data_IF_256655204937
#
_entry.id   IF_256655204937
#
_cell.length_a   1.000
_cell.length_b   1.000
_cell.length_c   1.000
_cell.angle_alpha   90.00
_cell.angle_beta   90.00
_cell.angle_gamma   90.00
#
_symmetry.space_group_name_H-M   'P 1'
#
loop_
_entity.id
_entity.type
_entity.pdbx_description
1 polymer ?
#
# COMPACT_ATOMS: atom_id res chain seq x y z
N UNK A 1 23.05 -16.98 9.81
CA UNK A 1 24.36 -16.44 8.70
C UNK A 1 25.21 -15.65 10.64
N UNK A 2 24.58 -14.62 10.76
CA UNK A 2 25.06 -13.48 12.03
C UNK A 2 25.55 -15.05 13.33
N UNK A 3 24.97 -15.95 13.63
CA UNK A 3 25.39 -16.33 14.88
C UNK A 3 26.48 -17.48 14.65
N UNK A 4 26.67 -18.14 13.53
CA UNK A 4 27.39 -18.99 13.13
C UNK A 4 28.52 -18.42 13.00
N UNK A 5 28.90 -17.03 12.24
CA UNK A 5 30.26 -16.50 12.47
C UNK A 5 30.68 -16.26 13.55
N UNK A 6 29.68 -15.44 14.85
CA UNK A 6 29.84 -15.28 16.12
C UNK A 6 30.45 -16.77 17.21
N UNK A 7 30.21 -17.72 16.59
CA UNK A 7 30.28 -18.88 17.26
C UNK A 7 31.81 -19.16 16.93
N UNK A 8 32.27 -19.31 15.50
CA UNK A 8 33.65 -19.59 15.28
C UNK A 8 34.54 -18.75 15.39
N UNK A 9 34.49 -17.12 15.91
CA UNK A 9 35.26 -16.49 16.94
C UNK A 9 35.26 -16.68 18.04
N UNK A 10 34.40 -16.80 18.68
CA UNK A 10 34.41 -17.63 20.03
C UNK A 10 35.14 -18.69 20.00
N UNK A 11 34.60 -19.20 19.61
CA UNK A 11 35.45 -20.69 20.07
C UNK A 11 37.12 -20.40 19.29
N UNK A 12 37.01 -19.77 18.42
CA UNK A 12 38.53 -19.41 18.13
C UNK A 12 39.67 -19.26 19.20
N UNK A 13 38.52 -18.22 19.74
CA UNK A 13 39.57 -17.10 20.48
C UNK A 13 39.84 -18.02 21.82
N UNK A 14 38.69 -18.39 22.72
CA UNK A 14 38.54 -19.28 23.77
C UNK A 14 39.64 -20.62 23.39
N UNK A 15 39.87 -20.85 22.54
CA UNK A 15 40.96 -21.82 21.73
C UNK A 15 42.33 -21.90 21.34
N UNK A 16 42.75 -20.29 21.13
CA UNK A 16 44.19 -19.62 20.90
C UNK A 16 44.84 -19.71 21.58
N UNK A 17 44.65 -19.65 23.06
CA UNK A 17 45.85 -19.60 24.16
C UNK A 17 46.28 -21.46 23.87
N UNK A 18 45.60 -22.29 24.02
CA UNK A 18 46.22 -23.22 24.03
C UNK A 18 46.94 -24.16 22.31
N UNK A 19 46.31 -23.38 21.48
CA UNK A 19 47.46 -23.83 19.84
C UNK A 19 48.61 -23.00 20.39
N UNK A 20 48.42 -21.78 20.80
CA UNK A 20 49.48 -20.86 21.15
C UNK A 20 50.72 -21.39 21.62
N UNK A 21 50.66 -22.34 22.39
CA UNK A 21 52.04 -23.14 23.18
C UNK A 21 52.77 -23.67 22.48
N UNK A 22 51.96 -24.18 21.11
CA UNK A 22 52.64 -25.33 20.40
C UNK A 22 53.21 -24.65 19.08
N UNK A 23 52.80 -23.70 18.78
CA UNK A 23 53.37 -22.43 17.90
C UNK A 23 54.57 -21.23 18.17
N UNK A 24 55.58 -20.86 16.92
CA UNK A 24 56.63 -20.34 17.22
C UNK A 24 55.85 -18.65 17.01
N UNK A 25 54.88 -18.81 16.08
CA UNK A 25 53.94 -17.69 16.26
C UNK A 25 53.42 -16.83 16.85
N UNK A 26 53.11 -17.52 18.11
CA UNK A 26 52.81 -17.55 19.82
C UNK A 26 51.14 -17.38 19.33
N UNK A 27 50.33 -16.36 20.09
CA UNK A 27 49.16 -16.26 20.28
C UNK A 27 48.41 -15.51 18.80
N UNK A 28 49.08 -14.97 17.87
CA UNK A 28 48.40 -14.84 16.89
C UNK A 28 48.34 -16.05 15.46
N UNK A 29 49.40 -16.99 15.63
CA UNK A 29 49.72 -18.12 14.62
C UNK A 29 48.06 -19.00 15.64
N UNK A 30 48.00 -19.40 16.94
CA UNK A 30 47.36 -19.95 17.79
C UNK A 30 45.87 -19.54 17.53
N UNK A 31 45.43 -18.18 17.18
CA UNK A 31 44.27 -17.46 17.32
C UNK A 31 43.64 -18.03 15.43
N UNK A 32 44.74 -17.94 14.47
CA UNK A 32 44.36 -18.53 13.09
C UNK A 32 44.59 -20.28 12.86
N UNK A 33 44.88 -20.69 13.68
CA UNK A 33 44.76 -22.22 13.96
C UNK A 33 43.60 -22.65 14.57
N UNK A 34 43.18 -22.43 15.56
CA UNK A 34 41.97 -22.04 16.45
C UNK A 34 40.58 -21.77 15.81
N UNK A 35 41.07 -20.56 14.74
CA UNK A 35 39.83 -20.43 14.00
C UNK A 35 39.59 -20.83 13.07
N UNK A 36 40.29 -21.79 12.13
CA UNK A 36 40.38 -22.45 11.08
C UNK A 36 39.95 -23.99 11.27
N UNK A 37 40.10 -24.36 12.32
CA UNK A 37 39.44 -25.59 13.28
C UNK A 37 38.01 -25.31 13.76
N UNK A 38 37.73 -24.57 14.47
CA UNK A 38 36.49 -24.02 15.34
C UNK A 38 35.34 -23.64 14.04
N UNK A 39 35.90 -22.82 12.74
CA UNK A 39 35.19 -23.14 11.31
C UNK A 39 35.01 -24.23 10.80
N UNK A 40 35.38 -25.01 10.49
CA UNK A 40 35.29 -26.39 9.50
C UNK A 40 34.37 -27.60 11.11
N UNK A 41 34.55 -27.11 12.68
CA UNK A 41 33.82 -27.86 13.66
C UNK A 41 32.77 -27.39 13.07
N UNK A 42 32.29 -26.33 13.42
CA UNK A 42 30.78 -25.62 13.40
C UNK A 42 30.37 -25.42 12.42
N UNK A 43 30.30 -25.22 11.08
CA UNK A 43 30.23 -25.31 9.77
C UNK A 43 29.63 -27.04 9.80
N UNK A 44 30.57 -28.00 9.73
CA UNK A 44 29.82 -29.48 10.06
C UNK A 44 28.39 -29.36 10.78
N UNK A 45 29.20 -28.89 12.04
CA UNK A 45 27.38 -29.22 12.82
C UNK A 45 26.52 -28.67 12.45
N UNK A 46 26.70 -27.47 11.88
CA UNK A 46 25.44 -27.02 11.49
C UNK A 46 24.98 -27.32 10.24
N UNK A 47 25.58 -27.43 9.43
CA UNK A 47 25.17 -28.11 7.98
C UNK A 47 24.72 -29.68 7.95
N UNK A 48 24.87 -30.19 9.36
CA UNK A 48 24.53 -31.47 9.45
C UNK A 48 22.97 -31.65 10.47
N UNK A 49 22.96 -30.39 11.19
CA UNK A 49 21.65 -30.02 11.92
C UNK A 49 20.72 -29.38 10.63
N UNK A 50 21.18 -28.90 9.45
CA UNK A 50 20.36 -27.93 8.52
C UNK A 50 19.77 -28.88 7.78
N UNK A 51 20.46 -29.79 7.64
CA UNK A 51 19.98 -30.70 6.17
C UNK A 51 20.04 -32.03 6.89
N UNK A 52 20.34 -32.66 8.07
CA UNK A 52 19.92 -33.96 8.23
C UNK A 52 19.29 -34.09 9.77
N UNK A 53 19.67 -33.55 10.90
CA UNK A 53 19.15 -33.80 12.03
C UNK A 53 17.48 -33.61 11.44
N UNK A 54 17.25 -32.47 11.35
CA UNK A 54 15.77 -31.87 10.96
C UNK A 54 14.63 -33.05 10.18
N UNK A 55 15.36 -34.12 9.91
CA UNK A 55 14.28 -35.03 8.72
C UNK A 55 13.69 -35.81 10.60
N UNK A 56 14.29 -36.05 11.87
CA UNK A 56 13.61 -36.27 13.03
C UNK A 56 12.45 -35.95 12.99
N UNK A 57 11.96 -34.74 12.48
CA UNK A 57 10.48 -34.24 13.24
C UNK A 57 9.75 -35.21 12.09
N UNK A 58 10.12 -35.55 10.94
CA UNK A 58 9.12 -35.95 9.56
C UNK A 58 8.32 -37.52 9.76
N UNK A 59 7.12 -37.00 9.45
CA UNK A 59 6.07 -37.99 9.72
C UNK A 59 6.34 -39.52 9.28
N UNK A 60 6.48 -39.51 8.11
CA UNK A 60 7.35 -40.90 7.40
C UNK A 60 8.17 -41.47 7.33
N UNK A 61 8.22 -42.75 8.33
CA UNK A 61 9.08 -43.52 9.00
C UNK A 61 10.51 -43.54 8.41
N UNK A 62 10.66 -43.63 7.02
CA UNK A 62 11.75 -43.52 5.88
C UNK A 62 13.03 -42.48 6.42
N UNK A 63 11.62 -41.21 6.31
CA UNK A 63 12.33 -40.17 6.13
C UNK A 63 13.20 -39.62 7.99
N UNK A 64 12.37 -40.05 8.98
CA UNK A 64 12.65 -40.15 10.63
C UNK A 64 13.69 -41.01 10.93
N UNK A 65 13.84 -42.26 9.87
CA UNK A 65 15.02 -43.02 10.17
C UNK A 65 16.41 -42.29 9.69
N UNK A 66 16.08 -41.39 8.25
CA UNK A 66 17.05 -41.15 7.96
C UNK A 66 18.04 -39.74 9.33
N UNK A 67 16.79 -39.19 9.40
CA UNK A 67 17.16 -37.99 10.40
C UNK A 67 17.84 -38.63 11.61
N UNK A 68 17.40 -39.62 11.99
CA UNK A 68 18.11 -40.61 12.99
C UNK A 68 19.69 -40.91 13.11
N UNK A 69 19.44 -41.20 11.66
CA UNK A 69 20.98 -41.66 11.16
C UNK A 69 22.01 -40.59 11.01
N UNK A 70 21.71 -39.20 10.41
CA UNK A 70 22.15 -38.19 10.17
C UNK A 70 22.26 -37.47 11.69
N UNK A 71 21.44 -37.41 12.81
CA UNK A 71 22.07 -37.47 14.43
C UNK A 71 22.67 -38.76 14.61
N UNK A 72 23.24 -39.59 14.32
CA UNK A 72 24.37 -40.43 14.73
C UNK A 72 25.48 -40.22 14.08
N UNK A 73 25.39 -39.86 13.03
CA UNK A 73 26.41 -39.50 12.33
C UNK A 73 27.35 -38.16 12.90
N UNK A 74 26.33 -36.85 12.71
CA UNK A 74 26.88 -35.63 13.13
C UNK A 74 27.18 -35.82 14.82
N UNK A 75 26.86 -36.71 15.79
CA UNK A 75 27.60 -36.74 16.92
C UNK A 75 28.99 -37.72 17.03
N UNK A 76 29.12 -38.63 15.97
CA UNK A 76 30.52 -39.19 15.68
C UNK A 76 31.31 -37.74 15.15
N UNK A 77 31.08 -37.78 13.87
CA UNK A 77 31.59 -36.13 13.30
C UNK A 77 32.16 -35.38 14.21
N UNK A 78 31.50 -34.52 15.60
CA UNK A 78 31.50 -33.28 16.23
C UNK A 78 32.75 -34.11 17.14
N UNK A 79 32.47 -35.57 17.56
CA UNK A 79 32.99 -36.10 18.12
C UNK A 79 34.70 -36.52 18.00
N UNK A 80 34.90 -36.94 16.29
CA UNK A 80 36.02 -37.21 15.60
C UNK A 80 36.97 -36.08 15.21
N UNK A 81 35.78 -34.81 15.00
CA UNK A 81 36.56 -33.33 14.83
C UNK A 81 37.33 -32.98 15.90
N UNK A 82 36.32 -32.75 17.06
CA UNK A 82 36.82 -32.63 18.14
C UNK A 82 38.05 -33.12 18.89
N UNK A 83 38.43 -34.35 19.06
CA UNK A 83 39.36 -35.18 18.90
C UNK A 83 40.24 -35.17 17.90
N UNK A 84 39.99 -34.91 16.59
CA UNK A 84 41.27 -34.59 15.80
C UNK A 84 42.03 -33.24 16.33
N UNK A 85 40.84 -32.61 16.46
CA UNK A 85 41.50 -31.39 16.82
C UNK A 85 42.41 -31.07 17.89
N UNK A 86 42.32 -31.89 18.68
CA UNK A 86 43.06 -32.07 20.25
C UNK A 86 44.29 -33.25 20.08
N UNK A 87 44.48 -33.87 19.39
CA UNK A 87 45.38 -34.56 18.93
C UNK A 87 46.61 -34.28 17.86
N UNK A 88 45.87 -32.57 16.99
CA UNK A 88 46.89 -32.18 16.01
C UNK A 88 47.57 -30.84 17.39
N UNK A 89 46.63 -30.61 18.35
CA UNK A 89 47.38 -29.52 19.31
C UNK A 89 48.65 -30.28 20.07
N UNK A 90 47.88 -31.94 20.44
CA UNK A 90 49.35 -32.53 21.40
C UNK A 90 50.77 -32.59 20.57
N UNK A 91 50.16 -32.68 19.36
CA UNK A 91 51.50 -32.93 18.20
C UNK A 91 52.24 -31.67 18.13
N UNK A 92 51.48 -30.74 17.89
CA UNK A 92 52.14 -29.26 17.96
C UNK A 92 52.75 -29.31 19.14
N UNK A 93 52.47 -29.38 20.51
CA UNK A 93 53.26 -29.22 21.81
C UNK A 93 54.55 -30.27 21.90
N UNK A 94 53.94 -31.27 21.39
CA UNK A 94 55.65 -32.65 21.45
C UNK A 94 56.22 -32.18 19.97
N UNK A 95 56.42 -31.07 19.86
CA UNK A 95 57.43 -30.36 18.55
C UNK A 95 57.68 -31.44 17.59
N UNK A 96 56.71 -32.33 17.30
CA UNK A 96 56.69 -33.31 16.24
C UNK A 96 57.16 -32.61 14.99
N UNK A 97 58.36 -33.36 14.18
CA UNK A 97 58.27 -33.05 12.72
C UNK A 97 57.94 -33.03 11.80
N UNK A 98 56.36 -33.47 11.87
CA UNK A 98 55.25 -33.21 11.14
C UNK A 98 54.02 -33.60 11.34
N UNK A 99 53.37 -32.29 12.59
CA UNK A 99 52.07 -32.46 13.53
C UNK A 99 51.19 -33.16 12.91
N UNK A 100 50.88 -32.93 11.77
CA UNK A 100 49.86 -33.18 11.29
C UNK A 100 50.13 -35.12 10.99
N UNK A 101 50.69 -35.56 10.24
CA UNK A 101 51.32 -36.84 10.20
C UNK A 101 51.01 -37.46 11.39
N UNK A 102 51.91 -37.03 12.93
CA UNK A 102 51.87 -37.57 14.01
C UNK A 102 50.33 -37.48 14.79
N UNK A 103 49.75 -36.23 14.66
CA UNK A 103 48.56 -36.32 15.03
C UNK A 103 47.27 -37.27 14.21
N UNK A 104 47.67 -38.05 13.22
CA UNK A 104 46.62 -38.66 12.51
C UNK A 104 47.18 -40.07 12.96
N UNK A 105 48.60 -40.21 13.18
CA UNK A 105 48.76 -41.37 13.68
C UNK A 105 48.40 -42.34 15.25
N UNK A 106 48.65 -41.09 15.91
CA UNK A 106 47.89 -40.98 17.02
C UNK A 106 46.67 -41.31 17.73
N UNK A 107 46.20 -40.77 16.60
CA UNK A 107 44.40 -40.75 16.48
C UNK A 107 43.87 -42.04 16.10
N UNK A 108 44.82 -42.17 15.21
CA UNK A 108 44.51 -43.52 14.37
C UNK A 108 44.49 -44.91 15.61
N UNK A 109 45.78 -44.89 16.52
CA UNK A 109 46.13 -45.60 17.47
C UNK A 109 45.70 -45.75 18.62
N UNK A 110 45.37 -44.53 19.14
CA UNK A 110 44.77 -44.29 20.30
C UNK A 110 43.75 -43.26 19.91
N UNK A 111 42.69 -43.17 19.56
CA UNK A 111 41.53 -42.31 19.32
C UNK A 111 41.14 -40.99 20.50
N UNK A 112 40.77 -41.84 21.72
CA UNK A 112 40.50 -41.17 23.31
C UNK A 112 41.01 -40.91 23.72
N UNK A 113 43.03 -41.23 23.61
CA UNK A 113 43.67 -41.04 24.40
C UNK A 113 44.17 -39.43 24.77
N UNK A 114 44.51 -38.50 24.87
CA UNK A 114 44.94 -37.19 25.31
C UNK A 114 46.06 -37.21 25.91
N UNK A 115 46.80 -36.57 25.61
CA UNK A 115 48.05 -36.25 26.59
C UNK A 115 47.78 -35.47 27.45
N UNK A 116 47.41 -34.33 27.75
CA UNK A 116 46.69 -33.67 29.14
C UNK A 116 45.74 -33.06 28.92
N UNK A 117 45.43 -32.16 30.28
CA UNK A 117 44.11 -31.45 30.41
C UNK A 117 43.51 -29.94 29.68
N UNK A 118 44.72 -29.61 28.57
CA UNK A 118 44.38 -28.70 28.00
C UNK A 118 43.71 -29.07 26.31
N UNK A 119 44.11 -30.11 26.36
CA UNK A 119 44.03 -31.03 24.96
C UNK A 119 42.11 -31.80 25.01
N UNK A 120 41.95 -32.29 26.64
CA UNK A 120 40.67 -32.36 27.06
C UNK A 120 39.87 -31.07 26.92
N UNK A 121 40.44 -29.98 27.36
CA UNK A 121 39.50 -28.89 27.85
C UNK A 121 39.00 -28.36 25.94
N UNK A 122 40.41 -28.02 25.15
CA UNK A 122 39.88 -28.22 23.77
C UNK A 122 38.95 -29.03 22.95
N UNK A 123 39.06 -29.82 23.52
CA UNK A 123 37.92 -31.20 22.86
C UNK A 123 36.86 -30.31 23.33
N UNK A 124 36.64 -30.38 24.89
CA UNK A 124 35.18 -29.86 25.63
C UNK A 124 34.40 -29.12 25.13
N UNK A 125 35.34 -27.88 24.55
CA UNK A 125 35.06 -26.38 24.31
C UNK A 125 34.57 -26.80 22.74
N UNK A 126 35.53 -27.26 21.59
CA UNK A 126 34.99 -27.75 20.62
C UNK A 126 33.52 -28.17 20.51
N UNK A 127 33.42 -29.44 21.37
CA UNK A 127 32.09 -30.32 21.50
C UNK A 127 30.99 -29.08 21.72
N UNK A 128 31.00 -28.40 22.74
CA UNK A 128 30.46 -27.16 23.38
C UNK A 128 29.69 -26.46 22.27
N UNK A 129 30.69 -25.90 21.36
CA UNK A 129 30.34 -24.69 20.39
C UNK A 129 29.89 -25.53 19.22
N UNK A 130 30.35 -26.74 18.59
CA UNK A 130 29.38 -27.92 18.08
C UNK A 130 28.07 -27.87 18.29
N UNK A 131 28.03 -28.45 19.56
CA UNK A 131 26.48 -28.45 19.72
C UNK A 131 25.51 -27.64 19.46
N UNK A 132 25.81 -26.42 20.30
CA UNK A 132 25.17 -24.96 20.00
C UNK A 132 24.96 -24.37 18.16
N UNK A 133 26.17 -25.09 17.56
CA UNK A 133 25.74 -24.60 15.61
C UNK A 133 24.99 -25.86 15.13
N UNK A 134 24.79 -26.62 15.62
CA UNK A 134 24.17 -28.28 14.99
C UNK A 134 22.15 -27.42 16.00
N UNK A 135 22.40 -27.05 16.68
CA UNK A 135 20.93 -26.67 17.03
C UNK A 135 20.93 -25.56 16.62
N UNK A 136 21.54 -24.67 16.20
CA UNK A 136 21.19 -23.35 15.47
C UNK A 136 20.78 -23.73 14.19
N UNK A 137 21.35 -25.32 13.39
CA UNK A 137 21.03 -25.31 11.82
C UNK A 137 19.80 -25.87 11.95
N UNK A 138 19.75 -26.96 13.44
CA UNK A 138 18.06 -27.59 12.95
C UNK A 138 17.49 -26.81 13.03
N UNK A 139 17.45 -25.10 13.97
CA UNK A 139 16.13 -24.58 13.60
C UNK A 139 16.20 -23.09 13.32
N UNK A 140 16.79 -23.13 12.14
CA UNK A 140 17.02 -22.49 11.28
C UNK A 140 15.85 -21.87 10.29
N UNK A 141 15.33 -22.63 10.00
CA UNK A 141 14.04 -22.73 9.35
C UNK A 141 12.93 -23.44 10.30
N UNK A 142 11.79 -23.90 9.17
CA UNK A 142 10.60 -24.69 9.91
C UNK A 142 11.19 -26.01 10.52
N UNK A 143 10.70 -26.67 11.70
CA UNK A 143 10.95 -27.92 12.22
C UNK A 143 10.30 -28.64 11.20
N UNK A 144 9.56 -28.64 9.88
CA UNK A 144 9.49 -29.53 9.24
C UNK A 144 10.23 -29.05 7.98
N UNK A 145 11.13 -30.25 7.25
CA UNK A 145 11.71 -29.26 5.75
C UNK A 145 10.95 -29.74 5.24
N UNK A 146 11.10 -28.15 4.38
CA UNK A 146 10.25 -28.35 2.88
C UNK A 146 9.26 -27.29 3.47
N UNK A 147 8.56 -26.92 4.38
CA UNK A 147 7.47 -26.07 4.71
C UNK A 147 7.40 -24.52 4.99
N UNK A 148 8.91 -24.08 5.68
CA UNK A 148 9.18 -22.84 5.35
C UNK A 148 9.28 -22.14 4.08
N UNK A 149 9.41 -22.60 2.56
CA UNK A 149 9.31 -21.96 1.70
C UNK A 149 7.84 -22.22 1.10
N UNK A 150 6.89 -23.25 1.80
CA UNK A 150 5.39 -22.86 1.81
C UNK A 150 4.75 -22.07 1.88
N UNK A 151 5.09 -21.75 3.66
CA UNK A 151 4.47 -20.81 4.80
C UNK A 151 4.86 -19.41 4.17
N UNK A 152 5.81 -18.98 3.58
CA UNK A 152 6.21 -18.22 3.09
C UNK A 152 5.75 -17.59 1.85
N UNK A 153 5.16 -18.26 0.67
CA UNK A 153 4.42 -18.12 -0.02
C UNK A 153 3.17 -17.97 0.06
N UNK A 154 3.00 -18.69 0.79
CA UNK A 154 1.18 -18.64 1.71
C UNK A 154 0.75 -17.17 1.93
N UNK A 155 2.02 -16.79 3.27
CA UNK A 155 1.99 -15.33 3.65
C UNK A 155 1.84 -14.17 2.45
N UNK A 156 2.43 -14.58 1.48
CA UNK A 156 2.88 -13.47 0.57
C UNK A 156 1.37 -13.79 -0.82
N UNK A 157 1.13 -14.60 -0.80
CA UNK A 157 0.05 -14.57 -1.44
C UNK A 157 -1.53 -14.45 -0.50
N UNK A 158 -1.05 -14.03 0.45
CA UNK A 158 -2.54 -13.18 1.43
C UNK A 158 -1.98 -12.00 1.59
N UNK A 159 -0.91 -11.57 1.95
CA UNK A 159 -0.55 -10.08 1.59
C UNK A 159 -1.44 -9.45 0.73
N UNK A 160 -0.60 -9.96 -0.94
CA UNK A 160 -1.08 -9.55 -1.72
C UNK A 160 -2.86 -9.50 -2.33
N UNK A 161 -3.27 -10.37 -1.90
CA UNK A 161 -4.41 -10.67 -1.88
C UNK A 161 -5.06 -9.98 -1.14
N UNK A 162 -4.97 -9.23 0.38
CA UNK A 162 -5.42 -8.24 0.65
C UNK A 162 -5.15 -6.61 0.61
N UNK A 163 -3.76 -6.90 -0.07
CA UNK A 163 -3.81 -5.12 -0.17
C UNK A 163 -4.45 -5.29 -2.13
N UNK A 164 -4.59 -6.06 -3.12
CA UNK A 164 -5.44 -5.67 -3.87
C UNK A 164 -6.94 -5.71 -3.71
N UNK A 165 -7.52 -6.63 -2.83
CA UNK A 165 -8.83 -6.45 -1.93
C UNK A 165 -8.99 -5.20 -1.55
N UNK A 166 -8.32 -4.39 -0.57
CA UNK A 166 -7.74 -2.90 0.07
C UNK A 166 -8.38 -2.05 -1.11
N UNK A 167 -7.64 -2.06 -2.28
CA UNK A 167 -7.22 -1.15 -3.69
C UNK A 167 -8.90 -1.43 -4.21
N UNK A 168 -9.30 -2.40 -4.35
CA UNK A 168 -10.89 -2.65 -5.10
C UNK A 168 -12.04 -2.02 -3.61
N UNK A 169 -11.52 -2.03 -2.65
CA UNK A 169 -12.44 -0.99 -1.66
C UNK A 169 -12.58 0.17 -1.44
N UNK A 170 -11.29 0.79 -1.87
CA UNK A 170 -11.04 2.24 -2.00
C UNK A 170 -11.34 3.00 -3.25
N UNK A 171 -11.46 2.08 -4.17
CA UNK A 171 -12.07 2.53 -5.49
C UNK A 171 -13.40 2.25 -5.43
N UNK A 172 -14.34 1.44 -5.27
CA UNK A 172 -15.80 1.45 -4.91
C UNK A 172 -16.28 2.17 -4.10
N UNK A 173 -15.38 2.69 -3.22
CA UNK A 173 -15.52 4.20 -2.31
C UNK A 173 -15.56 5.12 -2.98
N UNK A 174 -14.61 5.42 -3.79
CA UNK A 174 -14.45 6.70 -4.69
C UNK A 174 -15.45 6.84 -5.80
N UNK A 175 -15.78 5.52 -6.66
CA UNK A 175 -16.90 5.46 -7.35
C UNK A 175 -18.49 5.61 -6.24
N UNK A 176 -19.00 5.20 -4.90
CA UNK A 176 -19.56 5.83 -4.29
C UNK A 176 -20.02 7.08 -4.70
N UNK A 177 -19.25 7.53 -4.25
CA UNK A 177 -18.75 8.95 -4.00
C UNK A 177 -18.85 10.22 -5.17
N UNK A 178 -18.22 9.63 -6.19
CA UNK A 178 -18.59 10.53 -7.66
C UNK A 178 -20.05 9.98 -7.62
N UNK A 179 -20.54 9.25 -7.86
CA UNK A 179 -22.10 8.83 -8.31
C UNK A 179 -22.93 9.77 -7.46
N UNK A 180 -22.80 10.01 -5.96
CA UNK A 180 -23.70 10.95 -5.17
C UNK A 180 -23.27 12.27 -5.54
N UNK A 181 -22.19 12.65 -5.46
CA UNK A 181 -22.01 14.23 -6.54
C UNK A 181 -22.12 14.23 -8.01
N UNK A 182 -22.13 13.53 -8.82
CA UNK A 182 -22.43 13.59 -9.75
C UNK A 182 -24.49 13.40 -9.61
N UNK A 183 -24.97 13.03 -9.46
CA UNK A 183 -26.34 13.19 -8.74
C UNK A 183 -27.09 14.66 -7.91
N UNK A 184 -26.04 15.13 -6.99
CA UNK A 184 -26.37 16.50 -6.58
C UNK A 184 -26.19 17.51 -7.55
N UNK A 185 -25.13 17.39 -8.14
CA UNK A 185 -24.93 18.68 -9.40
C UNK A 185 -25.78 18.42 -10.31
N UNK A 186 -26.26 17.13 -10.50
CA UNK A 186 -27.92 17.34 -11.59
C UNK A 186 -29.08 18.03 -11.06
N UNK A 187 -28.90 17.33 -9.57
CA UNK A 187 -30.06 18.24 -8.73
C UNK A 187 -30.03 20.20 -8.74
N UNK A 188 -29.10 20.58 -8.32
CA UNK A 188 -28.75 21.88 -8.65
C UNK A 188 -28.35 22.34 -9.71
N UNK A 189 -28.33 22.27 -10.74
CA UNK A 189 -28.09 22.31 -12.12
C UNK A 189 -29.65 22.20 -12.52
N UNK A 190 -30.54 21.60 -12.36
CA UNK A 190 -31.61 21.33 -12.59
C UNK A 190 -32.29 22.83 -12.13
N UNK A 191 -32.56 22.45 -10.81
CA UNK A 191 -33.16 23.72 -9.93
C UNK A 191 -32.60 25.11 -10.28
N UNK A 192 -31.47 25.52 -10.63
CA UNK A 192 -30.64 26.57 -11.17
C UNK A 192 -31.31 26.67 -12.42
N UNK A 193 -31.61 25.92 -13.15
CA UNK A 193 -32.25 26.43 -14.67
C UNK A 193 -33.31 26.38 -14.61
N UNK A 194 -34.10 26.09 -14.09
CA UNK A 194 -35.78 26.46 -13.60
C UNK A 194 -35.69 27.62 -13.38
N UNK A 195 -34.67 27.94 -12.07
CA UNK A 195 -35.27 29.54 -11.67
C UNK A 195 -34.27 30.53 -12.60
N UNK A 196 -33.69 30.23 -13.01
CA UNK A 196 -33.18 30.55 -14.54
C UNK A 196 -34.09 31.22 -15.48
N UNK A 197 -34.37 30.54 -16.07
CA UNK A 197 -36.02 30.26 -16.81
C UNK A 197 -37.51 31.28 -16.43
N UNK A 198 -37.51 31.06 -15.11
CA UNK A 198 -38.57 32.04 -14.67
C UNK A 198 -38.04 33.76 -14.44
N UNK A 199 -36.56 33.91 -14.35
CA UNK A 199 -36.05 35.25 -14.25
C UNK A 199 -36.09 35.79 -15.64
N UNK A 200 -35.94 34.79 -16.48
CA UNK A 200 -36.05 35.25 -18.10
C UNK A 200 -37.47 35.42 -18.33
N UNK A 201 -38.36 35.17 -17.99
CA UNK A 201 -40.02 35.01 -18.47
C UNK A 201 -40.11 36.72 -17.67
N UNK A 202 -39.64 36.75 -16.17
CA UNK A 202 -39.95 38.30 -15.87
C UNK A 202 -39.37 39.23 -16.63
N UNK A 203 -38.49 39.06 -16.92
CA UNK A 203 -37.30 40.13 -17.74
C UNK A 203 -38.14 40.37 -19.08
N UNK A 204 -38.84 39.48 -19.68
CA UNK A 204 -39.46 39.87 -21.25
C UNK A 204 -40.80 40.38 -21.13
N UNK A 205 -41.18 40.00 -19.80
CA UNK A 205 -42.52 40.40 -19.15
C UNK A 205 -42.66 42.17 -19.14
N UNK A 206 -41.26 42.28 -17.98
CA UNK A 206 -40.79 43.89 -17.88
C UNK A 206 -40.16 44.63 -19.11
N UNK A 207 -39.55 43.78 -20.07
CA UNK A 207 -39.19 44.54 -21.45
C UNK A 207 -40.01 45.39 -22.24
N UNK A 208 -41.26 44.23 -21.93
CA UNK A 208 -42.79 44.92 -22.82
C UNK A 208 -43.20 46.18 -22.37
N UNK A 209 -43.36 46.36 -20.68
CA UNK A 209 -43.72 47.43 -19.89
C UNK A 209 -42.80 48.35 -20.23
N UNK A 210 -41.36 48.56 -19.96
CA UNK A 210 -39.91 49.29 -20.31
C UNK A 210 -40.15 50.14 -21.59
N UNK A 211 -40.59 49.03 -22.97
CA UNK A 211 -40.96 49.29 -24.30
C UNK A 211 -42.33 50.41 -24.20
N UNK A 212 -42.93 50.01 -23.39
CA UNK A 212 -44.61 50.60 -23.87
C UNK A 212 -44.37 52.13 -22.96
N UNK A 213 -43.86 52.31 -21.94
CA UNK A 213 -43.33 53.34 -21.34
C UNK A 213 -42.36 54.30 -22.18
N UNK A 214 -41.26 53.51 -22.56
CA UNK A 214 -40.46 54.63 -23.26
C UNK A 214 -40.83 54.93 -24.71
N UNK A 215 -42.39 54.60 -25.57
CA UNK A 215 -43.06 55.07 -26.48
C UNK A 215 -43.77 56.27 -25.94
N UNK A 216 -44.82 55.67 -25.12
CA UNK A 216 -45.35 56.87 -24.65
C UNK A 216 -44.85 58.35 -23.82
N UNK A 217 -43.07 58.66 -23.61
CA UNK A 217 -42.70 59.11 -23.44
C UNK A 217 -41.77 59.99 -24.46
N UNK A 218 -41.75 59.37 -25.29
CA UNK A 218 -41.56 59.71 -26.55
C UNK A 218 -42.15 60.39 -27.08
N UNK A 219 -43.66 59.95 -27.40
CA UNK A 219 -44.59 60.61 -27.68
C UNK A 219 -44.82 62.11 -27.09
N UNK A 220 -45.32 61.67 -25.60
CA UNK A 220 -45.44 62.79 -24.78
C UNK A 220 -44.48 64.08 -25.06
N UNK A 221 -42.93 64.04 -25.26
CA UNK A 221 -41.74 64.82 -25.53
C UNK A 221 -41.98 65.26 -27.09
N UNK A 222 -42.30 64.52 -28.18
CA UNK A 222 -42.74 65.37 -29.19
C UNK A 222 -43.93 66.52 -29.12
N UNK A 223 -44.48 66.28 -28.61
CA UNK A 223 -45.91 66.53 -28.12
C UNK A 223 -45.34 68.23 -27.48
N UNK A 224 -44.75 68.40 -26.16
CA UNK A 224 -43.95 68.86 -25.37
C UNK A 224 -43.43 69.78 -26.28
N UNK A 225 -42.09 69.35 -26.86
CA UNK A 225 -41.44 70.19 -27.91
C UNK A 225 -42.18 70.67 -28.77
N UNK A 226 -42.62 70.58 -29.74
CA UNK A 226 -43.57 70.96 -30.72
C UNK A 226 -43.74 72.49 -30.45
N UNK A 227 -44.91 72.11 -29.29
CA UNK A 227 -45.70 73.20 -28.56
C UNK A 227 -45.02 73.96 -28.03
N UNK A 228 -43.67 73.69 -27.28
CA UNK A 228 -42.81 75.15 -26.77
C UNK A 228 -42.34 75.48 -28.09
N UNK A 229 -41.52 75.12 -29.05
CA UNK A 229 -41.08 75.40 -30.28
C UNK A 229 -41.88 76.33 -31.09
N UNK A 230 -43.25 76.33 -31.06
CA UNK A 230 -44.64 76.73 -31.57
C UNK A 230 -44.68 77.64 -31.52
N UNK A 231 -45.05 77.51 -29.97
CA UNK A 231 -45.63 78.84 -28.76
C UNK A 231 -44.51 79.78 -29.12
N UNK A 232 -43.61 79.29 -29.03
CA UNK A 232 -41.67 80.85 -28.97
C UNK A 232 -41.72 81.06 -30.52
N UNK A 233 -41.83 80.40 -31.67
CA UNK A 233 -41.76 80.76 -32.76
C UNK A 233 -42.84 81.41 -33.10
N UNK A 234 -44.62 81.74 -32.46
CA UNK A 234 -45.31 82.77 -33.05
C UNK A 234 -44.54 84.24 -32.02
N UNK A 235 -43.85 83.87 -30.87
CA UNK A 235 -44.44 85.06 -29.95
C UNK A 235 -43.14 86.12 -30.84
N UNK A 236 -42.27 85.39 -31.26
CA UNK A 236 -41.34 86.25 -32.33
C UNK A 236 -41.67 86.69 -33.60
N UNK A 237 -42.83 86.21 -34.30
CA UNK A 237 -42.83 86.17 -35.54
C UNK A 237 -43.74 87.11 -35.91
N UNK A 238 -42.77 88.30 -36.49
CA UNK A 238 -42.95 89.98 -36.80
C UNK A 238 -43.30 89.45 -38.26
N UNK A 239 -45.14 90.14 -38.67
CA UNK A 239 -45.78 90.29 -39.63
C UNK A 239 -45.66 89.41 -40.69
N UNK A 240 -44.92 88.41 -40.76
CA UNK A 240 -45.34 86.68 -41.05
C UNK A 240 -46.34 85.86 -40.80
N UNK A 241 -47.30 84.94 -41.49
CA UNK A 241 -48.11 84.16 -41.44
C UNK A 241 -47.81 83.14 -40.83
N UNK A 242 -48.79 82.30 -39.56
CA UNK A 242 -47.99 81.42 -38.85
C UNK A 242 -47.76 80.31 -40.09
N UNK A 243 -47.12 78.97 -40.18
CA UNK A 243 -46.52 77.95 -41.32
C UNK A 243 -47.85 77.15 -41.20
N UNK A 244 -48.85 76.86 -42.16
CA UNK A 244 -50.06 76.38 -42.43
C UNK A 244 -49.54 74.14 -41.11
N UNK A 245 -48.45 73.78 -41.45
CA UNK A 245 -48.02 72.17 -40.68
C UNK A 245 -48.04 72.96 -39.50
N UNK A 246 -47.88 73.97 -38.59
CA UNK A 246 -48.05 74.20 -37.50
C UNK A 246 -49.53 73.54 -36.66
N UNK A 247 -50.65 73.34 -37.46
CA UNK A 247 -51.84 72.59 -37.50
C UNK A 247 -51.95 71.31 -37.13
N UNK A 248 -50.71 70.28 -37.78
CA UNK A 248 -50.37 69.39 -37.60
C UNK A 248 -49.47 69.00 -36.70
N UNK A 249 -49.68 67.51 -36.30
CA UNK A 249 -48.68 66.93 -35.57
C UNK A 249 -47.83 66.10 -36.24
N UNK A 250 -46.91 65.82 -36.13
CA UNK A 250 -46.01 64.61 -36.81
C UNK A 250 -45.76 63.61 -36.27
N UNK A 251 -46.50 62.31 -36.45
CA UNK A 251 -46.55 61.09 -35.87
C UNK A 251 -45.08 60.02 -35.45
N UNK A 252 -44.74 59.85 -34.76
CA UNK A 252 -43.12 59.17 -34.86
C UNK A 252 -43.55 58.04 -35.70
N UNK A 253 -41.92 57.48 -36.19
CA UNK A 253 -42.09 56.21 -36.84
C UNK A 253 -42.51 55.33 -35.88
N UNK A 254 -43.55 54.53 -36.90
CA UNK A 254 -44.04 53.31 -35.91
C UNK A 254 -42.78 52.13 -35.75
N UNK A 255 -42.74 51.72 -35.07
CA UNK A 255 -41.50 50.19 -34.51
C UNK A 255 -42.24 49.06 -35.28
N UNK A 256 -41.42 47.96 -35.69
CA UNK A 256 -41.99 46.99 -35.12
C UNK A 256 -41.81 46.19 -34.52
N UNK A 257 -42.24 45.92 -33.18
CA UNK A 257 -42.39 45.70 -31.32
C UNK A 257 -42.63 43.95 -31.41
N UNK A 258 -41.75 43.25 -31.05
CA UNK A 258 -41.73 41.87 -30.81
C UNK A 258 -42.66 41.33 -30.13
N UNK A 259 -42.90 40.38 -29.92
CA UNK A 259 -44.16 39.53 -29.22
C UNK A 259 -43.25 39.49 -27.93
N UNK A 260 -44.61 39.64 -26.91
CA UNK A 260 -43.87 39.82 -25.57
C UNK A 260 -44.44 38.73 -24.98
N UNK A 261 -45.55 37.81 -25.56
CA UNK A 261 -46.53 37.06 -24.93
C UNK A 261 -45.80 35.97 -24.46
N UNK A 262 -46.11 35.65 -23.01
CA UNK A 262 -45.55 34.62 -21.73
C UNK A 262 -46.10 33.74 -21.54
N UNK A 263 -47.42 33.30 -22.34
CA UNK A 263 -48.59 32.30 -21.80
C UNK A 263 -47.60 30.98 -22.17
N UNK A 264 -46.92 30.73 -23.56
CA UNK A 264 -46.42 29.26 -23.65
C UNK A 264 -44.56 29.11 -23.16
N UNK A 265 -44.62 30.00 -22.17
CA UNK A 265 -43.45 29.82 -22.33
C UNK A 265 -43.51 29.23 -20.17
N UNK A 266 -44.69 29.99 -19.43
CA UNK A 266 -44.99 29.50 -18.47
C UNK A 266 -45.85 28.26 -18.42
N UNK A 267 -46.34 27.81 -19.24
CA UNK A 267 -46.81 26.95 -19.67
C UNK A 267 -45.45 25.65 -19.42
N UNK A 268 -44.09 25.99 -20.64
CA UNK A 268 -43.21 25.05 -20.41
C UNK A 268 -42.43 25.21 -19.25
N UNK A 269 -42.58 26.08 -17.88
CA UNK A 269 -41.75 26.16 -16.88
C UNK A 269 -42.90 25.82 -15.90
N UNK A 270 -44.21 25.55 -15.67
CA UNK A 270 -45.42 24.60 -14.81
C UNK A 270 -44.58 22.89 -15.30
N UNK A 271 -44.12 22.94 -16.67
CA UNK A 271 -43.60 21.35 -16.83
C UNK A 271 -42.49 20.94 -16.36
N UNK A 272 -41.58 22.21 -16.23
CA UNK A 272 -39.81 22.09 -16.40
C UNK A 272 -40.03 21.50 -14.76
N UNK A 273 -41.19 22.66 -13.84
CA UNK A 273 -40.92 22.78 -12.35
C UNK A 273 -41.82 21.26 -11.56
N UNK A 274 -42.67 20.64 -12.42
CA UNK A 274 -42.87 19.65 -12.60
C UNK A 274 -42.01 18.51 -12.21
N UNK A 275 -41.25 17.91 -13.60
CA UNK A 275 -40.32 16.92 -13.70
C UNK A 275 -39.12 17.45 -12.74
N UNK A 276 -38.85 18.91 -11.95
CA UNK A 276 -37.77 18.54 -11.40
C UNK A 276 -38.10 18.45 -9.78
N UNK A 277 -39.43 18.40 -9.22
CA UNK A 277 -40.11 18.02 -8.38
C UNK A 277 -40.03 16.46 -8.12
N UNK A 278 -40.72 15.90 -9.77
CA UNK A 278 -40.75 14.37 -9.23
C UNK A 278 -39.39 14.00 -8.98
N UNK A 279 -38.02 14.74 -9.88
CA UNK A 279 -36.60 14.80 -9.54
C UNK A 279 -36.63 14.57 -7.86
N UNK A 280 -36.42 15.56 -7.68
CA UNK A 280 -36.37 15.48 -6.24
C UNK A 280 -37.20 14.68 -5.34
N UNK A 281 -38.51 14.52 -5.34
CA UNK A 281 -39.07 13.48 -4.75
C UNK A 281 -38.10 12.15 -4.60
N UNK A 282 -37.99 11.65 -5.82
CA UNK A 282 -37.33 10.04 -6.10
C UNK A 282 -35.73 10.18 -5.53
N UNK A 283 -35.08 11.62 -5.33
CA UNK A 283 -33.82 11.63 -5.21
C UNK A 283 -33.55 10.11 -3.88
N UNK A 284 -34.10 10.50 -2.58
CA UNK A 284 -33.76 9.66 -1.72
C UNK A 284 -34.10 8.47 -2.62
N UNK A 285 -34.60 7.70 -2.82
CA UNK A 285 -34.46 6.45 -3.00
C UNK A 285 -33.00 6.29 -4.38
N UNK A 286 -33.08 7.28 -5.02
CA UNK A 286 -32.12 6.52 -5.66
C UNK A 286 -30.33 6.88 -4.95
N UNK A 287 -30.74 7.59 -3.99
CA UNK A 287 -29.39 7.69 -3.52
C UNK A 287 -29.09 6.61 -2.16
N UNK A 288 -30.51 5.90 -1.74
CA UNK A 288 -30.97 4.64 -1.22
C UNK A 288 -30.09 3.16 -2.37
N UNK A 289 -30.68 3.35 -2.81
CA UNK A 289 -30.19 2.58 -4.42
C UNK A 289 -28.60 2.12 -4.58
N UNK A 290 -27.91 3.51 -4.53
CA UNK A 290 -26.92 3.76 -4.54
C UNK A 290 -26.05 3.12 -3.65
N UNK A 291 -26.02 3.45 -2.39
CA UNK A 291 -25.70 2.76 -1.08
C UNK A 291 -26.01 1.61 -1.07
N UNK A 292 -27.19 1.11 -1.22
CA UNK A 292 -27.53 -0.71 -1.39
C UNK A 292 -26.67 -1.29 -2.25
N UNK A 293 -26.09 -1.03 -3.43
CA UNK A 293 -25.42 -1.28 -4.34
C UNK A 293 -24.21 -1.84 -3.65
N UNK A 294 -23.40 0.05 -3.55
CA UNK A 294 -22.42 -0.10 -2.58
C UNK A 294 -22.50 -1.44 -1.72
N UNK A 295 -23.00 -1.12 -0.99
CA UNK A 295 -23.05 -2.09 0.28
C UNK A 295 -23.29 -4.06 -0.40
N UNK A 296 -23.55 -3.91 -1.08
CA UNK A 296 -24.09 -5.60 -1.31
C UNK A 296 -22.47 -6.03 -2.46
N UNK A 297 -21.82 -5.18 -3.01
CA UNK A 297 -20.37 -5.17 -3.52
C UNK A 297 -19.50 -5.65 -2.68
N UNK A 298 -19.17 -4.26 -1.42
CA UNK A 298 -18.37 -4.41 -0.83
C UNK A 298 -18.65 -5.25 0.13
N UNK A 299 -19.10 -5.94 0.23
CA UNK A 299 -19.86 -7.01 1.92
C UNK A 299 -19.03 -8.40 0.86
N UNK A 300 -18.75 -8.31 -0.31
CA UNK A 300 -18.21 -9.20 -1.01
C UNK A 300 -16.52 -9.51 -1.16
N UNK A 301 -16.66 -8.09 -1.02
CA UNK A 301 -14.85 -7.87 -0.85
C UNK A 301 -14.16 -8.30 0.53
N UNK A 302 -14.60 -9.16 1.26
CA UNK A 302 -13.98 -9.67 2.36
C UNK A 302 -12.63 -10.42 2.44
N UNK A 303 -11.85 -9.96 3.43
CA UNK A 303 -10.46 -10.19 3.48
C UNK A 303 -10.80 -12.19 3.75
N UNK A 304 -9.82 -12.96 3.13
CA UNK A 304 -9.37 -14.58 3.07
C UNK A 304 -9.60 -15.02 4.21
N UNK A 305 -8.89 -14.26 5.26
CA UNK A 305 -9.35 -14.12 7.32
C UNK A 305 -10.30 -14.87 7.78
N UNK A 306 -11.62 -14.47 6.95
CA UNK A 306 -13.14 -14.09 7.28
C UNK A 306 -13.46 -14.95 6.69
N UNK A 307 -13.19 -15.55 5.47
CA UNK A 307 -13.81 -17.01 4.85
C UNK A 307 -12.90 -18.67 5.49
N UNK A 308 -11.76 -18.37 5.95
CA UNK A 308 -11.29 -19.55 6.16
C UNK A 308 -10.53 -18.89 8.03
N UNK A 309 -11.40 -19.10 9.05
CA UNK A 309 -10.79 -18.72 9.87
C UNK A 309 -9.65 -19.25 10.48
N UNK A 310 -8.63 -19.35 11.14
CA UNK A 310 -7.41 -19.93 11.48
C UNK A 310 -7.90 -20.98 12.72
N UNK A 311 -7.48 -21.85 12.45
CA UNK A 311 -7.82 -23.21 13.52
C UNK A 311 -6.82 -22.24 15.30
N UNK A 312 -8.07 -21.91 15.86
CA UNK A 312 -7.73 -21.50 17.08
C UNK A 312 -8.40 -19.87 17.56
N UNK A 313 -8.99 -19.31 16.43
CA UNK A 313 -9.97 -18.55 16.28
C UNK A 313 -11.50 -18.59 17.21
N UNK A 314 -11.75 -19.99 17.64
CA UNK A 314 -12.89 -20.28 18.70
C UNK A 314 -13.11 -20.95 20.00
#
# INVERSE_FOLDING_TARGET
MGLLFVLIVLEGACNATFFAQGLTTGLLGGFVWAGILAALNVTVAYLLGLFGVRYLNHRHFGWKLLGVLCSVAALAAMMAIGLGIAHYRDALTSEALDPAKSASQAYMASPVQLADISSWSLFGISIFFAVIALFDGLFFDDHYPGYGVISRRTQEAIDDHEEEMGTMRTQLEELKEEELKSLDRVLQESQAAVAVFESRIEDKRSASSRLSNALRDADNSLDALLKKFRTENQLHRTGLARPPYFDTMPELLKLNVPDFDTTADEDALAKQRELVNQLLAEVQQVRASIQASFSQQFDRLKPLGTHFPRKGDA
#
